data_IF_180941475708
#
_entry.id   IF_180941475708
#
_cell.length_a   1.000
_cell.length_b   1.000
_cell.length_c   1.000
_cell.angle_alpha   90.00
_cell.angle_beta   90.00
_cell.angle_gamma   90.00
#
_symmetry.space_group_name_H-M   'P 1'
#
loop_
_entity.id
_entity.type
_entity.pdbx_description
1 polymer ?
2 non-polymer ?
3 non-polymer ?
4 non-polymer ?
5 water ?
#
# COMPACT_ATOMS: atom_id res chain seq x y z
N UNK A 1 18.07 13.55 -10.04
CA UNK A 1 18.68 12.24 -9.79
C UNK A 1 17.85 11.44 -8.79
N UNK A 2 18.10 10.12 -8.75
CA UNK A 2 17.41 9.22 -7.83
C UNK A 2 18.29 8.98 -6.61
N UNK A 3 17.75 9.12 -5.40
CA UNK A 3 18.53 8.74 -4.21
C UNK A 3 18.90 7.27 -4.28
N UNK A 4 20.05 6.93 -3.69
CA UNK A 4 20.44 5.53 -3.63
C UNK A 4 19.52 4.74 -2.72
N UNK A 5 18.95 5.41 -1.73
CA UNK A 5 18.06 4.81 -0.73
C UNK A 5 16.94 5.77 -0.42
N UNK A 6 15.76 5.22 -0.12
CA UNK A 6 14.59 6.00 0.24
C UNK A 6 13.87 5.28 1.36
N UNK A 7 13.41 6.06 2.35
CA UNK A 7 12.58 5.52 3.43
C UNK A 7 11.60 6.63 3.79
N UNK A 8 10.36 6.49 3.32
CA UNK A 8 9.36 7.53 3.54
C UNK A 8 8.97 7.69 5.00
N UNK A 9 9.32 6.73 5.86
CA UNK A 9 9.10 6.93 7.31
C UNK A 9 9.92 8.10 7.83
N UNK A 10 11.13 8.31 7.28
CA UNK A 10 11.97 9.43 7.72
C UNK A 10 11.26 10.76 7.53
N UNK A 11 10.43 10.90 6.49
CA UNK A 11 9.74 12.16 6.25
C UNK A 11 8.34 12.19 6.86
N UNK A 12 8.02 11.26 7.75
CA UNK A 12 6.75 11.29 8.47
C UNK A 12 5.54 11.04 7.59
N UNK A 13 5.70 10.25 6.53
CA UNK A 13 4.64 10.02 5.56
C UNK A 13 3.98 8.65 5.71
N UNK A 14 4.30 7.89 6.78
CA UNK A 14 3.82 6.52 6.94
C UNK A 14 3.19 6.39 8.33
N UNK A 15 1.92 5.96 8.37
CA UNK A 15 1.26 5.76 9.66
C UNK A 15 1.75 4.48 10.31
N UNK A 16 1.29 4.22 11.54
CA UNK A 16 1.69 3.01 12.25
C UNK A 16 1.20 1.76 11.50
N UNK A 17 1.94 0.66 11.69
CA UNK A 17 1.57 -0.61 11.08
C UNK A 17 0.21 -1.05 11.61
N UNK A 18 -0.65 -1.51 10.71
CA UNK A 18 -1.97 -2.00 11.07
C UNK A 18 -1.99 -3.52 11.08
N UNK A 19 -3.02 -4.08 11.71
CA UNK A 19 -3.18 -5.52 11.88
C UNK A 19 -4.51 -5.91 11.26
N UNK A 20 -4.48 -6.60 10.12
CA UNK A 20 -5.73 -6.87 9.41
C UNK A 20 -6.52 -8.01 10.05
N UNK A 21 -5.86 -8.86 10.84
CA UNK A 21 -6.53 -9.98 11.43
C UNK A 21 -7.02 -10.94 10.35
N UNK A 22 -8.13 -11.61 10.64
CA UNK A 22 -8.68 -12.63 9.73
C UNK A 22 -9.72 -12.01 8.80
N UNK A 23 -9.28 -10.97 8.10
CA UNK A 23 -10.09 -10.32 7.09
C UNK A 23 -9.15 -10.08 5.92
N UNK A 24 -9.42 -10.74 4.80
CA UNK A 24 -8.57 -10.62 3.63
C UNK A 24 -8.73 -9.27 2.97
N UNK A 25 -8.37 -8.21 3.70
CA UNK A 25 -8.54 -6.85 3.22
C UNK A 25 -7.19 -6.15 3.00
N UNK A 26 -6.14 -6.91 2.71
CA UNK A 26 -4.83 -6.29 2.49
C UNK A 26 -4.90 -5.21 1.42
N UNK A 27 -5.74 -5.41 0.41
CA UNK A 27 -5.90 -4.39 -0.62
C UNK A 27 -6.38 -3.06 -0.02
N UNK A 28 -7.24 -3.11 1.00
CA UNK A 28 -7.73 -1.88 1.58
C UNK A 28 -6.62 -1.13 2.31
N UNK A 29 -5.79 -1.86 3.06
CA UNK A 29 -4.70 -1.21 3.78
C UNK A 29 -3.67 -0.66 2.82
N UNK A 30 -3.35 -1.41 1.76
CA UNK A 30 -2.37 -0.94 0.79
C UNK A 30 -2.80 0.37 0.18
N UNK A 31 -4.10 0.51 -0.13
CA UNK A 31 -4.56 1.72 -0.78
C UNK A 31 -4.55 2.91 0.17
N UNK A 32 -5.06 2.74 1.40
CA UNK A 32 -5.07 3.87 2.34
C UNK A 32 -3.65 4.28 2.67
N UNK A 33 -2.75 3.31 2.81
CA UNK A 33 -1.37 3.62 3.13
C UNK A 33 -0.74 4.50 2.07
N UNK A 34 -1.03 4.21 0.80
CA UNK A 34 -0.51 5.06 -0.27
C UNK A 34 -1.14 6.45 -0.21
N UNK A 35 -2.44 6.54 0.08
CA UNK A 35 -3.11 7.84 0.10
C UNK A 35 -2.70 8.66 1.31
N UNK A 36 -2.46 8.00 2.46
CA UNK A 36 -1.99 8.71 3.66
C UNK A 36 -0.72 9.51 3.36
N UNK A 37 0.21 8.93 2.60
CA UNK A 37 1.46 9.61 2.29
C UNK A 37 1.22 10.86 1.46
N UNK A 38 0.31 10.77 0.49
CA UNK A 38 -0.03 11.94 -0.31
C UNK A 38 -0.73 13.00 0.53
N UNK A 39 -1.58 12.59 1.47
CA UNK A 39 -2.25 13.56 2.33
C UNK A 39 -1.22 14.36 3.13
N UNK A 40 -0.18 13.69 3.63
CA UNK A 40 0.84 14.36 4.42
C UNK A 40 1.74 15.20 3.52
N UNK A 41 2.11 14.66 2.35
CA UNK A 41 2.94 15.42 1.42
C UNK A 41 2.27 16.75 1.04
N UNK A 42 0.95 16.75 0.89
CA UNK A 42 0.23 17.90 0.33
C UNK A 42 -0.32 18.85 1.39
N UNK A 43 -0.62 18.36 2.59
CA UNK A 43 -1.19 19.20 3.64
C UNK A 43 -0.36 19.23 4.93
N UNK A 44 0.62 18.34 5.07
CA UNK A 44 1.42 18.29 6.27
C UNK A 44 0.84 17.49 7.42
N UNK A 45 -0.38 16.96 7.30
CA UNK A 45 -0.99 16.19 8.36
C UNK A 45 -0.90 14.71 8.03
N UNK A 46 -0.44 13.91 9.00
CA UNK A 46 -0.39 12.46 8.88
C UNK A 46 -1.58 11.88 9.64
N UNK A 47 -2.56 11.39 8.89
CA UNK A 47 -3.77 10.80 9.48
C UNK A 47 -3.96 9.42 8.88
N UNK A 48 -4.20 8.42 9.74
CA UNK A 48 -4.62 7.10 9.27
C UNK A 48 -6.00 7.18 8.63
N UNK A 49 -6.11 6.62 7.42
CA UNK A 49 -7.35 6.61 6.67
C UNK A 49 -8.04 5.26 6.87
N UNK A 50 -9.35 5.24 6.63
CA UNK A 50 -10.20 4.15 7.07
C UNK A 50 -10.20 3.03 6.02
N UNK A 51 -9.45 1.95 6.29
CA UNK A 51 -9.56 0.75 5.47
C UNK A 51 -10.97 0.15 5.53
N UNK A 52 -11.61 0.25 6.69
CA UNK A 52 -12.98 -0.23 6.84
C UNK A 52 -13.93 0.51 5.91
N UNK A 53 -13.68 1.80 5.68
CA UNK A 53 -14.44 2.57 4.71
C UNK A 53 -14.38 1.91 3.33
N UNK A 54 -13.21 1.41 2.94
CA UNK A 54 -13.12 0.77 1.63
C UNK A 54 -13.78 -0.60 1.64
N UNK A 55 -13.55 -1.39 2.71
CA UNK A 55 -14.14 -2.73 2.82
C UNK A 55 -15.65 -2.66 2.72
N UNK A 56 -16.26 -1.69 3.42
CA UNK A 56 -17.73 -1.59 3.43
C UNK A 56 -18.29 -0.93 2.16
N UNK A 57 -17.58 0.02 1.55
CA UNK A 57 -18.21 0.85 0.54
C UNK A 57 -17.66 0.67 -0.87
N UNK A 58 -16.39 0.30 -1.02
CA UNK A 58 -15.80 0.04 -2.33
C UNK A 58 -16.03 -1.44 -2.67
N UNK A 59 -17.24 -1.74 -3.14
CA UNK A 59 -17.67 -3.11 -3.33
C UNK A 59 -17.90 -3.48 -4.80
N UNK A 60 -19.11 -3.95 -5.15
CA UNK A 60 -19.31 -4.59 -6.45
C UNK A 60 -19.06 -3.66 -7.63
N UNK A 61 -19.28 -2.34 -7.48
CA UNK A 61 -18.94 -1.46 -8.61
C UNK A 61 -17.44 -1.46 -8.90
N UNK A 62 -16.62 -1.79 -7.92
CA UNK A 62 -15.17 -1.71 -8.02
C UNK A 62 -14.53 -3.08 -8.06
N UNK A 63 -15.31 -4.13 -8.24
CA UNK A 63 -14.74 -5.46 -8.33
C UNK A 63 -14.17 -5.98 -7.04
N UNK A 64 -14.50 -5.37 -5.90
CA UNK A 64 -13.91 -5.71 -4.61
C UNK A 64 -14.92 -6.45 -3.75
N UNK A 65 -14.42 -7.36 -2.92
CA UNK A 65 -15.27 -8.26 -2.13
C UNK A 65 -14.91 -8.20 -0.65
N UNK A 66 -14.57 -7.01 -0.13
CA UNK A 66 -14.45 -6.84 1.31
C UNK A 66 -13.37 -7.72 1.90
N UNK A 67 -13.73 -8.49 2.94
CA UNK A 67 -12.78 -9.42 3.55
C UNK A 67 -12.40 -10.58 2.64
N UNK A 68 -12.94 -10.67 1.43
CA UNK A 68 -12.53 -11.69 0.47
C UNK A 68 -11.74 -11.11 -0.71
N UNK A 69 -11.08 -9.97 -0.50
CA UNK A 69 -10.11 -9.51 -1.48
C UNK A 69 -10.64 -8.37 -2.33
N UNK A 70 -9.73 -7.80 -3.11
CA UNK A 70 -10.04 -6.62 -3.88
C UNK A 70 -8.77 -6.01 -4.45
N UNK A 71 -8.88 -4.76 -4.90
CA UNK A 71 -7.82 -4.18 -5.72
C UNK A 71 -7.57 -2.75 -5.27
N UNK A 72 -6.28 -2.37 -5.23
CA UNK A 72 -5.92 -1.00 -4.85
C UNK A 72 -6.37 0.00 -5.89
N UNK A 73 -6.26 -0.34 -7.19
CA UNK A 73 -6.64 0.59 -8.23
C UNK A 73 -8.10 1.02 -8.09
N UNK A 74 -9.00 0.04 -7.96
CA UNK A 74 -10.41 0.38 -7.91
C UNK A 74 -10.80 0.99 -6.57
N UNK A 75 -10.08 0.63 -5.51
CA UNK A 75 -10.23 1.35 -4.24
C UNK A 75 -10.03 2.86 -4.45
N UNK A 76 -8.96 3.22 -5.18
CA UNK A 76 -8.71 4.62 -5.47
C UNK A 76 -9.85 5.23 -6.28
N UNK A 77 -10.39 4.46 -7.24
CA UNK A 77 -11.50 4.96 -8.04
C UNK A 77 -12.73 5.24 -7.17
N UNK A 78 -13.01 4.37 -6.21
CA UNK A 78 -14.09 4.66 -5.26
C UNK A 78 -13.85 5.98 -4.54
N UNK A 79 -12.61 6.25 -4.13
CA UNK A 79 -12.34 7.49 -3.41
C UNK A 79 -12.51 8.69 -4.34
N UNK A 80 -12.14 8.53 -5.62
CA UNK A 80 -12.42 9.56 -6.62
C UNK A 80 -13.92 9.74 -6.77
N UNK A 81 -14.65 8.64 -7.01
CA UNK A 81 -16.09 8.70 -7.19
C UNK A 81 -16.81 9.27 -5.97
N UNK A 82 -16.40 8.83 -4.77
CA UNK A 82 -17.05 9.23 -3.52
C UNK A 82 -16.71 10.66 -3.12
N UNK A 83 -15.66 11.24 -3.68
CA UNK A 83 -15.17 12.56 -3.26
C UNK A 83 -14.71 12.54 -1.80
N UNK A 84 -14.16 11.43 -1.35
CA UNK A 84 -13.56 11.42 -0.04
C UNK A 84 -13.47 10.03 0.54
N UNK A 85 -12.66 9.92 1.59
CA UNK A 85 -12.61 8.75 2.45
C UNK A 85 -12.50 9.24 3.90
N UNK A 86 -13.13 8.52 4.81
CA UNK A 86 -13.12 8.89 6.21
C UNK A 86 -11.78 8.58 6.85
N UNK A 87 -11.48 9.30 7.92
CA UNK A 87 -10.36 8.94 8.76
C UNK A 87 -10.60 7.57 9.43
N UNK A 88 -9.50 6.91 9.77
CA UNK A 88 -9.59 5.64 10.48
C UNK A 88 -10.20 5.83 11.86
N UNK A 89 -9.86 6.93 12.55
CA UNK A 89 -10.44 7.20 13.86
C UNK A 89 -11.96 7.22 13.82
N UNK A 90 -12.54 7.86 12.80
CA UNK A 90 -13.98 8.06 12.76
C UNK A 90 -14.72 6.86 12.18
N UNK A 91 -14.04 6.01 11.43
CA UNK A 91 -14.62 4.84 10.77
C UNK A 91 -13.68 3.67 11.02
N UNK A 92 -13.67 3.16 12.26
CA UNK A 92 -12.60 2.24 12.67
C UNK A 92 -12.74 0.85 12.05
N UNK A 93 -11.63 0.12 12.12
CA UNK A 93 -11.51 -1.18 11.45
C UNK A 93 -11.97 -2.32 12.37
N UNK A 94 -12.82 -3.18 11.84
CA UNK A 94 -13.41 -4.27 12.61
C UNK A 94 -13.09 -5.64 12.03
N UNK A 95 -12.30 -5.70 10.96
CA UNK A 95 -11.95 -6.98 10.35
C UNK A 95 -13.19 -7.82 10.05
N UNK A 96 -14.23 -7.18 9.50
CA UNK A 96 -15.36 -7.91 8.95
C UNK A 96 -16.12 -7.01 8.00
N UNK A 97 -16.90 -7.65 7.13
CA UNK A 97 -17.73 -6.93 6.19
C UNK A 97 -18.88 -6.26 6.91
N UNK A 98 -19.13 -4.99 6.59
CA UNK A 98 -20.20 -4.21 7.20
C UNK A 98 -20.97 -3.49 6.12
N UNK A 99 -22.15 -2.99 6.49
CA UNK A 99 -22.88 -2.06 5.64
C UNK A 99 -22.10 -0.76 5.53
N UNK A 100 -22.19 -0.14 4.36
CA UNK A 100 -21.46 1.11 4.11
C UNK A 100 -21.96 2.22 5.01
N UNK A 101 -21.04 2.83 5.76
CA UNK A 101 -21.39 3.88 6.71
C UNK A 101 -20.55 5.13 6.49
N UNK A 102 -20.16 5.37 5.24
CA UNK A 102 -19.40 6.58 4.95
C UNK A 102 -20.16 7.81 5.42
N UNK A 103 -19.44 8.73 6.05
CA UNK A 103 -20.00 9.99 6.54
C UNK A 103 -19.09 11.11 6.07
N UNK A 104 -19.61 12.00 5.21
CA UNK A 104 -18.77 13.07 4.66
C UNK A 104 -18.30 14.03 5.75
N UNK A 105 -19.07 14.17 6.83
CA UNK A 105 -18.67 15.05 7.92
C UNK A 105 -17.27 14.70 8.45
N UNK A 106 -16.86 13.44 8.34
CA UNK A 106 -15.55 13.01 8.83
C UNK A 106 -14.55 12.69 7.72
N UNK A 107 -14.85 13.06 6.48
CA UNK A 107 -13.94 12.89 5.36
C UNK A 107 -12.58 13.51 5.65
N UNK A 108 -11.50 12.71 5.53
CA UNK A 108 -10.18 13.22 5.85
C UNK A 108 -9.28 13.39 4.64
N UNK A 109 -9.63 12.79 3.50
CA UNK A 109 -8.78 12.89 2.33
C UNK A 109 -9.64 12.68 1.10
N UNK A 110 -9.15 13.19 -0.02
CA UNK A 110 -9.73 12.94 -1.32
C UNK A 110 -8.66 12.30 -2.19
N UNK A 111 -9.08 11.93 -3.41
CA UNK A 111 -8.16 11.42 -4.42
C UNK A 111 -8.56 12.03 -5.75
N UNK A 112 -7.58 12.60 -6.46
CA UNK A 112 -7.83 13.19 -7.76
C UNK A 112 -7.71 12.16 -8.88
N UNK A 113 -6.73 11.27 -8.76
CA UNK A 113 -6.37 10.36 -9.84
C UNK A 113 -5.52 9.25 -9.26
N UNK A 114 -5.24 8.26 -10.10
CA UNK A 114 -4.23 7.28 -9.74
C UNK A 114 -3.52 6.85 -11.01
N UNK A 115 -2.30 6.35 -10.83
CA UNK A 115 -1.43 5.94 -11.92
C UNK A 115 -1.03 4.49 -11.73
N UNK A 116 -1.22 3.68 -12.77
CA UNK A 116 -0.70 2.33 -12.79
C UNK A 116 0.61 2.32 -13.55
N UNK A 117 1.64 1.64 -12.98
CA UNK A 117 2.97 1.57 -13.57
C UNK A 117 3.12 0.32 -14.42
N UNK A 118 4.06 0.31 -15.37
CA UNK A 118 4.16 -0.83 -16.28
C UNK A 118 4.68 -2.08 -15.58
N UNK A 119 4.20 -3.23 -16.06
CA UNK A 119 4.42 -4.52 -15.41
C UNK A 119 5.90 -4.86 -15.40
N UNK A 120 6.42 -5.20 -14.22
CA UNK A 120 7.76 -5.73 -14.07
C UNK A 120 8.88 -4.72 -14.13
N UNK A 121 8.58 -3.43 -14.32
CA UNK A 121 9.60 -2.40 -14.49
C UNK A 121 10.03 -1.90 -13.12
N UNK A 122 11.08 -2.53 -12.57
CA UNK A 122 11.58 -2.12 -11.26
C UNK A 122 12.29 -0.78 -11.32
N UNK A 123 12.84 -0.40 -12.48
CA UNK A 123 13.41 0.94 -12.63
C UNK A 123 12.34 2.02 -12.56
N UNK A 124 11.19 1.80 -13.20
CA UNK A 124 10.10 2.77 -13.14
C UNK A 124 9.49 2.81 -11.74
N UNK A 125 9.43 1.65 -11.07
CA UNK A 125 8.96 1.63 -9.68
C UNK A 125 9.90 2.41 -8.77
N UNK A 126 11.21 2.26 -8.98
CA UNK A 126 12.19 3.00 -8.19
C UNK A 126 11.96 4.49 -8.36
N UNK A 127 11.79 4.95 -9.59
CA UNK A 127 11.64 6.38 -9.85
C UNK A 127 10.37 6.93 -9.22
N UNK A 128 9.27 6.17 -9.29
CA UNK A 128 8.02 6.61 -8.68
C UNK A 128 8.16 6.68 -7.15
N UNK A 129 8.79 5.68 -6.54
CA UNK A 129 8.94 5.68 -5.10
C UNK A 129 9.79 6.88 -4.67
N UNK A 130 10.81 7.20 -5.47
CA UNK A 130 11.69 8.32 -5.15
C UNK A 130 11.01 9.67 -5.35
N UNK A 131 10.25 9.83 -6.44
CA UNK A 131 9.73 11.13 -6.83
C UNK A 131 8.26 11.35 -6.51
N UNK A 132 7.48 10.28 -6.28
CA UNK A 132 6.06 10.42 -6.01
C UNK A 132 5.69 10.09 -4.56
N UNK A 133 6.18 8.97 -4.03
CA UNK A 133 5.83 8.55 -2.71
C UNK A 133 5.63 7.06 -2.67
N UNK A 134 5.20 6.54 -1.52
CA UNK A 134 4.91 5.09 -1.42
C UNK A 134 3.98 4.62 -2.53
N UNK A 135 4.20 3.39 -2.97
CA UNK A 135 3.44 2.83 -4.10
C UNK A 135 2.74 1.55 -3.64
N UNK A 136 1.45 1.45 -3.95
CA UNK A 136 0.71 0.21 -3.72
C UNK A 136 1.14 -0.86 -4.72
N UNK A 137 1.43 -2.06 -4.21
CA UNK A 137 1.85 -3.19 -5.03
C UNK A 137 1.21 -4.47 -4.49
N UNK A 138 1.09 -5.46 -5.38
CA UNK A 138 0.83 -6.82 -4.96
C UNK A 138 2.14 -7.59 -4.93
N UNK A 139 2.19 -8.63 -4.08
CA UNK A 139 3.31 -9.55 -4.10
C UNK A 139 2.81 -10.98 -3.98
N UNK A 140 3.66 -11.92 -4.42
CA UNK A 140 3.44 -13.34 -4.14
C UNK A 140 3.98 -13.61 -2.75
N UNK A 141 3.07 -13.74 -1.79
CA UNK A 141 3.41 -13.90 -0.37
C UNK A 141 2.87 -15.20 0.20
N UNK A 142 2.49 -16.14 -0.67
CA UNK A 142 1.86 -17.39 -0.22
C UNK A 142 2.88 -18.43 0.23
N UNK A 143 4.16 -18.14 0.13
CA UNK A 143 5.13 -19.18 0.47
C UNK A 143 5.50 -19.12 1.95
N UNK A 144 5.79 -20.28 2.55
CA UNK A 144 6.07 -20.31 4.00
C UNK A 144 7.19 -19.39 4.44
N UNK A 145 8.19 -19.16 3.58
CA UNK A 145 9.27 -18.27 3.95
C UNK A 145 8.79 -16.83 4.16
N UNK A 146 7.72 -16.42 3.45
CA UNK A 146 7.17 -15.08 3.69
C UNK A 146 6.58 -15.00 5.09
N UNK A 147 5.77 -16.00 5.46
CA UNK A 147 5.11 -16.00 6.76
C UNK A 147 6.12 -16.03 7.90
N UNK A 148 7.29 -16.63 7.69
CA UNK A 148 8.29 -16.79 8.74
C UNK A 148 9.36 -15.70 8.73
N UNK A 149 9.26 -14.73 7.82
CA UNK A 149 10.32 -13.74 7.64
C UNK A 149 10.55 -12.92 8.92
N UNK A 150 11.82 -12.81 9.33
CA UNK A 150 12.18 -12.00 10.49
C UNK A 150 13.03 -10.79 10.16
N UNK A 151 14.02 -10.94 9.28
CA UNK A 151 14.99 -9.87 9.02
C UNK A 151 15.77 -10.21 7.75
N UNK A 152 16.65 -9.28 7.35
CA UNK A 152 17.43 -9.46 6.15
C UNK A 152 16.65 -9.10 4.90
N UNK A 153 17.20 -9.48 3.76
CA UNK A 153 16.55 -9.27 2.47
C UNK A 153 15.88 -10.57 2.08
N UNK A 154 14.58 -10.51 1.83
CA UNK A 154 13.79 -11.71 1.55
C UNK A 154 13.97 -12.12 0.10
N UNK A 155 14.46 -13.32 -0.12
CA UNK A 155 14.51 -13.93 -1.45
C UNK A 155 13.97 -15.35 -1.35
N UNK A 156 13.01 -15.68 -2.19
CA UNK A 156 12.35 -16.99 -2.17
C UNK A 156 12.40 -17.58 -3.57
N UNK A 157 13.16 -18.65 -3.78
CA UNK A 157 13.30 -19.21 -5.15
C UNK A 157 11.98 -19.65 -5.77
N UNK A 158 11.00 -20.09 -4.98
CA UNK A 158 9.70 -20.53 -5.50
C UNK A 158 8.73 -19.40 -5.78
N UNK A 159 9.12 -18.14 -5.56
CA UNK A 159 8.20 -17.04 -5.76
C UNK A 159 7.90 -16.88 -7.25
N UNK A 160 6.70 -16.39 -7.54
CA UNK A 160 6.30 -16.10 -8.91
C UNK A 160 5.91 -14.64 -9.00
N UNK A 161 5.65 -14.19 -10.23
CA UNK A 161 5.23 -12.82 -10.48
C UNK A 161 3.72 -12.64 -10.41
N UNK A 162 2.99 -13.70 -10.06
CA UNK A 162 1.55 -13.62 -9.81
C UNK A 162 1.33 -13.18 -8.37
N UNK A 163 0.60 -12.10 -8.18
CA UNK A 163 0.47 -11.49 -6.86
C UNK A 163 -0.78 -12.01 -6.17
N UNK A 164 -0.74 -12.04 -4.83
CA UNK A 164 -1.87 -12.54 -4.06
C UNK A 164 -2.03 -11.85 -2.72
N UNK A 165 -1.34 -10.73 -2.48
CA UNK A 165 -1.37 -10.03 -1.20
C UNK A 165 -0.96 -8.59 -1.46
N UNK A 166 -1.74 -7.64 -0.99
CA UNK A 166 -1.45 -6.23 -1.23
C UNK A 166 -0.59 -5.65 -0.12
N UNK A 167 0.47 -4.93 -0.51
CA UNK A 167 1.38 -4.30 0.43
C UNK A 167 1.76 -2.92 -0.11
N UNK A 168 2.65 -2.23 0.62
CA UNK A 168 2.95 -0.82 0.38
C UNK A 168 4.47 -0.65 0.33
N UNK A 169 5.00 -0.30 -0.84
CA UNK A 169 6.42 0.00 -0.96
C UNK A 169 6.66 1.42 -0.45
N UNK A 170 7.34 1.54 0.69
CA UNK A 170 7.63 2.83 1.27
C UNK A 170 9.08 3.24 1.09
N UNK A 171 9.86 2.49 0.32
CA UNK A 171 11.23 2.88 0.08
C UNK A 171 12.04 1.76 -0.53
N UNK A 172 13.35 1.98 -0.54
CA UNK A 172 14.28 1.02 -1.13
C UNK A 172 15.67 1.32 -0.62
N UNK A 173 16.58 0.37 -0.86
CA UNK A 173 17.97 0.56 -0.54
C UNK A 173 18.77 -0.70 -0.80
N UNK A 174 19.83 -0.89 -0.02
CA UNK A 174 20.63 -2.09 -0.06
C UNK A 174 21.06 -2.44 1.37
N UNK A 175 21.02 -3.73 1.70
CA UNK A 175 21.59 -4.21 2.96
C UNK A 175 22.97 -4.73 2.63
N UNK A 176 24.00 -3.93 2.90
CA UNK A 176 25.37 -4.36 2.67
C UNK A 176 25.54 -4.83 1.25
N UNK A 177 25.05 -4.03 0.31
CA UNK A 177 24.98 -4.43 -1.08
C UNK A 177 23.65 -5.03 -1.55
N UNK A 178 23.10 -6.01 -0.80
CA UNK A 178 21.86 -6.68 -1.16
C UNK A 178 20.71 -5.71 -1.37
N UNK A 179 20.33 -5.47 -2.62
CA UNK A 179 19.30 -4.49 -2.96
C UNK A 179 17.90 -4.98 -2.54
N UNK A 180 17.11 -4.08 -1.96
CA UNK A 180 15.81 -4.45 -1.44
C UNK A 180 14.79 -3.34 -1.69
N UNK A 181 13.52 -3.73 -1.63
CA UNK A 181 12.39 -2.82 -1.51
C UNK A 181 11.91 -2.80 -0.06
N UNK A 182 11.72 -1.62 0.51
CA UNK A 182 11.17 -1.49 1.86
C UNK A 182 9.64 -1.59 1.78
N UNK A 183 9.09 -2.63 2.40
CA UNK A 183 7.68 -3.00 2.20
C UNK A 183 6.94 -2.99 3.54
N UNK A 184 5.88 -2.18 3.62
CA UNK A 184 5.00 -2.14 4.79
C UNK A 184 3.89 -3.17 4.62
N UNK A 185 3.82 -4.14 5.53
CA UNK A 185 2.76 -5.12 5.54
C UNK A 185 1.64 -4.65 6.48
N UNK A 186 0.57 -5.44 6.57
CA UNK A 186 -0.57 -5.14 7.45
C UNK A 186 -0.86 -6.31 8.36
N UNK A 187 0.21 -6.94 8.86
CA UNK A 187 0.13 -8.04 9.81
C UNK A 187 0.59 -7.63 11.19
N UNK A 188 0.47 -6.35 11.54
CA UNK A 188 0.86 -5.89 12.85
C UNK A 188 2.36 -5.83 12.99
N UNK A 189 2.85 -5.26 14.10
CA UNK A 189 4.27 -5.01 14.24
C UNK A 189 5.08 -6.27 14.57
N UNK A 190 4.43 -7.40 14.85
CA UNK A 190 5.17 -8.62 15.13
C UNK A 190 5.61 -9.37 13.87
N UNK A 191 5.12 -9.01 12.70
CA UNK A 191 5.64 -9.56 11.47
C UNK A 191 6.94 -8.86 11.10
N UNK A 192 7.94 -9.64 10.69
CA UNK A 192 9.14 -9.06 10.12
C UNK A 192 9.83 -8.08 11.05
N UNK A 193 10.31 -6.97 10.48
CA UNK A 193 11.05 -5.96 11.22
C UNK A 193 10.09 -4.85 11.63
N UNK A 194 9.45 -5.05 12.78
CA UNK A 194 8.41 -4.14 13.31
C UNK A 194 7.30 -3.91 12.28
N UNK A 195 6.92 -4.98 11.58
CA UNK A 195 5.84 -4.93 10.62
C UNK A 195 6.28 -4.75 9.18
N UNK A 196 7.58 -4.62 8.95
CA UNK A 196 8.15 -4.33 7.64
C UNK A 196 8.92 -5.53 7.13
N UNK A 197 9.01 -5.66 5.81
CA UNK A 197 9.82 -6.69 5.17
C UNK A 197 10.60 -6.03 4.04
N UNK A 198 11.89 -6.36 3.95
CA UNK A 198 12.73 -5.92 2.86
C UNK A 198 12.77 -7.03 1.81
N UNK A 199 12.30 -6.72 0.61
CA UNK A 199 12.11 -7.73 -0.42
C UNK A 199 13.13 -7.50 -1.53
N UNK A 200 13.63 -8.60 -2.10
CA UNK A 200 14.72 -8.53 -3.08
C UNK A 200 14.39 -7.61 -4.25
N UNK A 201 15.30 -6.70 -4.55
CA UNK A 201 15.12 -5.70 -5.60
C UNK A 201 16.04 -6.02 -6.78
N UNK A 202 15.55 -5.75 -8.00
CA UNK A 202 16.30 -5.95 -9.24
C UNK A 202 16.70 -7.41 -9.44
N UNK A 203 15.88 -8.34 -8.95
CA UNK A 203 16.11 -9.75 -9.24
C UNK A 203 14.93 -10.31 -10.03
N UNK A 204 14.73 -9.76 -11.24
CA UNK A 204 13.71 -10.22 -12.16
C UNK A 204 12.29 -10.12 -11.64
N UNK A 205 11.90 -8.97 -11.08
CA UNK A 205 10.55 -8.76 -10.60
C UNK A 205 10.20 -9.83 -9.56
N UNK A 206 11.03 -9.91 -8.54
CA UNK A 206 10.95 -11.04 -7.62
C UNK A 206 9.66 -10.97 -6.81
N UNK A 207 8.95 -12.10 -6.71
CA UNK A 207 7.65 -12.18 -6.06
C UNK A 207 6.62 -11.22 -6.68
N UNK A 208 6.83 -10.77 -7.91
CA UNK A 208 5.83 -9.94 -8.56
C UNK A 208 5.69 -8.55 -8.00
N UNK A 209 6.71 -8.07 -7.27
CA UNK A 209 6.60 -6.80 -6.56
C UNK A 209 6.32 -5.64 -7.54
N UNK A 210 6.84 -5.72 -8.76
CA UNK A 210 6.56 -4.68 -9.75
C UNK A 210 5.53 -5.12 -10.80
N UNK A 211 4.74 -6.15 -10.51
CA UNK A 211 3.73 -6.62 -11.46
C UNK A 211 2.61 -5.59 -11.65
N UNK A 212 1.94 -5.21 -10.57
CA UNK A 212 0.81 -4.28 -10.64
C UNK A 212 0.93 -3.17 -9.59
N UNK A 213 1.87 -2.25 -9.79
CA UNK A 213 1.97 -1.11 -8.89
C UNK A 213 1.02 0.01 -9.28
N UNK A 214 0.58 0.77 -8.27
CA UNK A 214 -0.20 1.97 -8.52
C UNK A 214 -0.08 2.92 -7.33
N UNK A 215 -0.28 4.21 -7.58
CA UNK A 215 -0.26 5.21 -6.54
C UNK A 215 -1.30 6.29 -6.84
N UNK A 216 -1.93 6.85 -5.82
CA UNK A 216 -2.93 7.90 -6.02
C UNK A 216 -2.27 9.28 -5.96
N UNK A 217 -3.05 10.29 -6.33
CA UNK A 217 -2.54 11.65 -6.23
C UNK A 217 -3.65 12.58 -5.77
N UNK A 218 -3.24 13.67 -5.12
CA UNK A 218 -4.13 14.73 -4.66
C UNK A 218 -3.62 16.00 -5.34
N UNK A 219 -4.33 16.45 -6.35
CA UNK A 219 -3.85 17.56 -7.17
C UNK A 219 -4.20 18.90 -6.53
N UNK A 220 -3.26 19.85 -6.64
CA UNK A 220 -3.46 21.23 -6.21
C UNK A 220 -3.68 22.06 -7.48
N UNK A 221 -4.96 22.22 -7.85
CA UNK A 221 -5.31 23.01 -9.01
C UNK A 221 -4.78 22.40 -10.30
N UNK A 222 -4.35 23.28 -11.21
CA UNK A 222 -3.80 22.87 -12.49
C UNK A 222 -3.52 24.04 -13.41
N UNK A 223 -2.70 23.83 -14.44
CA UNK A 223 -2.34 24.89 -15.36
C UNK A 223 -2.30 24.49 -16.82
#
# INVERSE_FOLDING_TARGET
ILPDSVDWREKGCVTEVKYQGSCGASWAFSAVGALEAQLKLKTGKLVSLSAQNLVDCSTEKYGNKGCNGGFMTTAFQYIIDNKGIDSDASYPYKAMDQKCQYDSKYRAATCSKYTELPYGREDVLKEAVANKGPVSVGVDARHPSFFLYRSGVYYEPSCTQNVNHGVLVVGYGDLNGKEYWLVKNSWGHNFGEEGYIRMARNKGNHCGIASFPSYPEILQGGG
#
